data_IF_261488892513
#
_entry.id   IF_261488892513
#
_cell.length_a   1.000
_cell.length_b   1.000
_cell.length_c   1.000
_cell.angle_alpha   90.00
_cell.angle_beta   90.00
_cell.angle_gamma   90.00
#
_symmetry.space_group_name_H-M   'P 1'
#
loop_
_entity.id
_entity.type
_entity.pdbx_description
1 polymer ?
#
# COMPACT_ATOMS: atom_id res chain seq x y z
N UNK A 1 8.51 9.16 -12.84
CA UNK A 1 9.44 10.20 -12.37
C UNK A 1 8.26 11.09 -11.81
N UNK A 2 7.78 11.58 -11.16
CA UNK A 2 7.11 12.62 -11.23
C UNK A 2 7.95 14.44 -11.48
N UNK A 3 7.68 15.05 -12.05
CA UNK A 3 8.11 16.22 -12.13
C UNK A 3 8.41 17.23 -11.14
N UNK A 4 9.19 17.78 -10.41
CA UNK A 4 9.38 18.82 -9.73
C UNK A 4 8.30 20.13 -9.94
N UNK A 5 7.79 20.41 -8.57
CA UNK A 5 6.87 21.35 -9.06
C UNK A 5 7.25 22.86 -9.54
N UNK A 6 8.47 23.11 -9.16
CA UNK A 6 9.60 24.28 -9.75
C UNK A 6 9.69 24.16 -11.34
N UNK A 7 9.40 23.39 -11.76
CA UNK A 7 9.37 22.92 -13.18
C UNK A 7 8.29 22.81 -13.85
N UNK A 8 7.45 22.46 -13.36
CA UNK A 8 6.38 22.31 -14.09
C UNK A 8 5.56 23.85 -13.21
N UNK A 9 5.78 25.35 -12.55
CA UNK A 9 5.33 26.25 -12.57
C UNK A 9 6.02 27.37 -13.27
N UNK A 10 7.75 26.88 -14.01
CA UNK A 10 8.36 27.54 -14.14
C UNK A 10 7.98 27.08 -16.33
N UNK A 11 6.85 26.06 -16.34
CA UNK A 11 6.54 26.05 -17.81
C UNK A 11 5.26 27.29 -18.04
N UNK A 12 5.10 27.94 -16.99
CA UNK A 12 4.14 28.93 -16.97
C UNK A 12 4.68 30.39 -16.97
N UNK A 13 5.49 30.96 -15.87
CA UNK A 13 5.79 32.24 -15.23
C UNK A 13 7.01 31.23 -14.46
N UNK A 14 8.02 32.57 -14.85
CA UNK A 14 9.47 32.24 -13.93
C UNK A 14 9.11 32.49 -12.69
N UNK A 15 9.91 31.35 -12.10
CA UNK A 15 9.29 31.51 -10.74
C UNK A 15 10.84 32.92 -9.79
N UNK A 16 10.11 33.70 -8.92
CA UNK A 16 11.20 34.47 -8.11
C UNK A 16 11.99 33.53 -6.90
N UNK A 17 13.54 34.37 -7.10
CA UNK A 17 13.97 33.22 -5.73
C UNK A 17 13.43 32.97 -4.64
N UNK A 18 12.61 33.58 -4.30
CA UNK A 18 11.47 33.30 -2.81
C UNK A 18 10.33 32.40 -3.25
N UNK A 19 9.75 32.69 -4.56
CA UNK A 19 8.84 31.79 -5.39
C UNK A 19 9.43 30.09 -4.91
N UNK A 20 10.67 29.87 -5.74
CA UNK A 20 11.52 29.05 -5.92
C UNK A 20 11.48 28.10 -4.44
N UNK A 21 11.89 29.00 -3.44
CA UNK A 21 11.48 28.09 -2.01
C UNK A 21 10.44 28.26 -1.49
N UNK A 22 9.55 28.84 -2.14
CA UNK A 22 8.13 28.20 -1.63
C UNK A 22 7.72 26.77 -2.44
N UNK A 23 8.05 26.87 -3.60
CA UNK A 23 7.98 25.78 -4.34
C UNK A 23 8.44 24.67 -3.62
N UNK A 24 9.85 24.26 -3.83
CA UNK A 24 10.33 22.84 -2.71
C UNK A 24 10.26 22.96 -1.24
N UNK A 25 9.42 23.81 -0.40
CA UNK A 25 8.69 23.87 0.64
C UNK A 25 7.15 22.97 0.25
N UNK A 26 6.72 23.32 -0.95
CA UNK A 26 4.89 23.04 -1.15
C UNK A 26 5.30 21.37 -1.30
N UNK A 27 6.25 20.95 -2.55
CA UNK A 27 6.29 19.73 -2.40
C UNK A 27 6.06 18.73 -1.92
N UNK A 28 6.72 19.25 -0.69
CA UNK A 28 6.27 17.87 0.93
C UNK A 28 5.30 18.41 1.41
N UNK A 29 3.75 19.19 1.25
CA UNK A 29 3.14 19.13 1.82
C UNK A 29 1.20 19.40 0.69
N UNK A 30 1.97 19.72 -0.81
CA UNK A 30 0.81 19.49 -1.38
C UNK A 30 -0.34 18.34 -1.65
N UNK A 31 0.19 17.28 -1.01
CA UNK A 31 -0.75 15.94 -1.15
C UNK A 31 -1.65 16.06 0.03
N UNK A 32 -0.91 16.77 0.72
CA UNK A 32 -1.69 17.00 2.48
C UNK A 32 -3.21 18.34 1.88
N UNK A 33 -2.39 19.24 1.67
CA UNK A 33 -3.53 20.34 1.21
C UNK A 33 -4.79 19.76 0.08
N UNK A 34 -4.11 19.14 -0.76
CA UNK A 34 -4.81 18.77 -2.07
C UNK A 34 -6.14 17.54 -1.75
N UNK A 35 -4.94 16.24 -2.05
CA UNK A 35 -5.76 15.53 -2.28
C UNK A 35 -5.99 14.39 -0.99
N UNK A 36 -5.16 14.31 0.24
CA UNK A 36 -5.23 13.79 1.54
C UNK A 36 -6.38 14.15 1.92
N UNK A 37 -6.38 15.35 2.16
CA UNK A 37 -7.45 16.00 3.11
C UNK A 37 -8.79 16.20 2.39
N UNK A 38 -9.28 15.65 1.37
CA UNK A 38 -10.58 16.41 0.72
C UNK A 38 -10.78 14.40 0.60
N UNK A 39 -10.67 13.67 1.69
CA UNK A 39 -11.78 12.65 2.30
C UNK A 39 -12.03 11.52 1.34
N UNK A 40 -11.18 10.65 0.34
CA UNK A 40 -11.37 10.00 -0.33
C UNK A 40 -10.03 9.35 -0.83
N UNK A 41 -9.47 7.89 -1.65
CA UNK A 41 -8.87 7.55 -2.30
C UNK A 41 -8.59 8.27 -3.66
N UNK A 42 -7.65 8.92 -4.50
CA UNK A 42 -7.44 8.74 -5.56
C UNK A 42 -6.98 8.39 -6.86
N UNK A 43 -6.85 8.38 -8.23
CA UNK A 43 -5.87 7.49 -8.60
C UNK A 43 -4.46 8.42 -8.98
N UNK A 44 -3.72 7.83 -9.10
CA UNK A 44 -2.24 8.26 -10.03
C UNK A 44 -2.28 8.91 -10.95
N UNK A 45 -3.11 8.95 -11.94
CA UNK A 45 -3.43 10.21 -12.70
C UNK A 45 -3.82 11.48 -12.12
N UNK A 46 -4.85 10.77 -11.27
CA UNK A 46 -5.66 12.48 -10.87
C UNK A 46 -4.66 13.03 -9.82
N UNK A 47 -4.02 12.84 -9.33
CA UNK A 47 -2.94 13.09 -8.60
C UNK A 47 -1.96 14.14 -9.48
N UNK A 48 -1.51 13.45 -10.40
CA UNK A 48 -0.85 14.26 -11.51
C UNK A 48 -1.79 15.43 -11.99
N UNK A 49 -2.56 15.23 -12.65
CA UNK A 49 -3.36 16.15 -13.23
C UNK A 49 -3.73 17.79 -12.17
N UNK A 50 -4.16 17.08 -10.30
CA UNK A 50 -4.04 17.98 -9.94
C UNK A 50 -2.64 18.59 -9.10
N UNK A 51 -1.64 18.21 -9.24
CA UNK A 51 0.21 18.72 -9.57
C UNK A 51 0.10 19.79 -9.97
N UNK A 52 0.03 19.39 -11.81
CA UNK A 52 -0.53 20.43 -12.90
C UNK A 52 -1.12 20.95 -12.95
N UNK A 53 -2.36 21.36 -12.55
CA UNK A 53 -3.65 22.37 -12.17
C UNK A 53 -3.39 23.67 -11.20
N UNK A 54 -2.76 22.58 -10.24
CA UNK A 54 -2.41 23.51 -9.18
C UNK A 54 -1.41 24.33 -9.07
N UNK A 55 -0.34 23.81 -10.26
CA UNK A 55 1.01 24.85 -10.74
C UNK A 55 0.62 26.10 -11.56
N UNK A 56 -0.50 25.56 -12.23
CA UNK A 56 -1.19 26.47 -13.85
C UNK A 56 -1.96 27.62 -12.97
N UNK A 57 -2.66 27.13 -12.10
CA UNK A 57 -3.34 28.29 -11.23
C UNK A 57 -2.96 29.27 -10.45
N UNK A 58 -1.42 28.43 -10.01
CA UNK A 58 -0.94 29.45 -9.26
C UNK A 58 -0.42 30.40 -9.60
N UNK A 59 0.34 30.07 -10.92
CA UNK A 59 1.11 30.84 -11.79
C UNK A 59 0.14 32.17 -12.67
N UNK A 60 -0.71 31.62 -12.42
CA UNK A 60 -2.04 32.94 -12.53
C UNK A 60 -2.55 33.91 -11.63
N UNK A 61 -2.31 32.87 -10.40
CA UNK A 61 -2.93 33.99 -9.14
C UNK A 61 -1.74 34.40 -8.54
N UNK A 62 -0.79 34.31 -8.89
CA UNK A 62 0.75 34.91 -8.13
C UNK A 62 0.65 36.22 -8.60
N UNK A 63 0.64 37.20 -7.94
CA UNK A 63 0.53 38.65 -9.11
C UNK A 63 2.34 39.87 -8.24
N UNK A 64 2.91 38.98 -7.61
CA UNK A 64 3.75 39.57 -6.46
C UNK A 64 4.99 38.44 -6.45
N UNK A 65 6.03 39.12 -5.92
CA UNK A 65 7.77 38.29 -6.01
C UNK A 65 8.06 37.39 -4.68
N UNK A 66 7.22 38.15 -3.47
CA UNK A 66 7.12 37.63 -2.13
C UNK A 66 6.91 36.21 -1.68
N UNK A 67 7.07 35.96 -0.93
CA UNK A 67 6.81 34.43 0.06
C UNK A 67 5.20 34.79 0.56
N UNK A 68 4.81 35.81 1.09
CA UNK A 68 3.48 36.08 1.11
C UNK A 68 2.32 36.01 0.28
N UNK A 69 2.95 36.76 -1.11
CA UNK A 69 1.69 36.35 -1.98
C UNK A 69 2.12 34.95 -2.34
N UNK A 70 2.76 34.25 -2.57
CA UNK A 70 2.60 32.50 -3.16
C UNK A 70 2.00 32.08 -1.87
N UNK A 71 2.08 31.95 -1.50
CA UNK A 71 1.13 31.42 0.16
C UNK A 71 -0.32 31.72 -0.07
N UNK A 72 -0.62 33.77 -0.19
CA UNK A 72 -2.11 33.58 -0.38
C UNK A 72 -2.71 33.42 -1.30
N UNK A 73 -1.42 33.25 -2.91
CA UNK A 73 -2.01 32.47 -3.88
C UNK A 73 -2.62 30.81 -3.97
N UNK A 74 -1.73 30.56 -3.02
CA UNK A 74 -1.72 28.82 -3.11
C UNK A 74 -2.84 28.53 -1.48
N UNK A 75 -3.50 29.46 -0.65
CA UNK A 75 -4.35 29.25 -0.45
C UNK A 75 -5.90 29.28 -1.00
N UNK A 76 -5.38 30.34 -2.20
CA UNK A 76 -6.85 30.22 -2.93
C UNK A 76 -6.81 29.45 -4.10
N UNK A 77 -5.66 28.54 -4.46
CA UNK A 77 -5.99 27.53 -5.24
C UNK A 77 -6.44 26.34 -4.72
N UNK A 78 -6.15 26.35 -2.93
CA UNK A 78 -6.70 25.04 -2.53
C UNK A 78 -7.78 24.80 -2.45
N UNK A 79 -8.40 26.41 -1.97
CA UNK A 79 -10.03 27.22 -1.53
C UNK A 79 -10.56 26.00 -2.94
N UNK A 80 -10.20 26.61 -4.52
CA UNK A 80 -11.06 25.96 -5.30
C UNK A 80 -10.82 24.93 -5.86
N UNK A 81 -9.77 24.15 -5.55
CA UNK A 81 -9.76 22.84 -5.25
C UNK A 81 -10.62 22.01 -4.46
N UNK A 82 -11.11 22.61 -3.04
CA UNK A 82 -12.21 22.46 -2.56
C UNK A 82 -13.75 22.15 -2.53
N UNK A 83 -14.05 23.06 -2.99
CA UNK A 83 -15.03 23.39 -4.06
C UNK A 83 -15.78 22.64 -5.13
N UNK A 84 -14.74 22.09 -6.40
CA UNK A 84 -15.36 21.51 -7.09
C UNK A 84 -14.19 20.55 -7.57
N UNK A 85 -13.27 19.85 -6.81
CA UNK A 85 -11.87 18.57 -7.07
C UNK A 85 -11.60 19.02 -8.59
N UNK A 86 -11.40 20.13 -9.30
CA UNK A 86 -11.40 20.16 -10.63
C UNK A 86 -12.08 19.08 -11.68
N UNK A 87 -13.13 18.72 -11.38
CA UNK A 87 -13.96 17.90 -12.01
C UNK A 87 -13.26 16.52 -12.03
N UNK A 88 -12.63 16.38 -11.22
CA UNK A 88 -11.89 14.52 -10.93
C UNK A 88 -13.05 14.16 -9.99
N UNK A 89 -13.07 12.68 -10.70
CA UNK A 89 -13.49 11.80 -9.69
C UNK A 89 -13.09 10.92 -8.67
N UNK A 90 -13.41 10.69 -7.87
CA UNK A 90 -12.79 9.73 -6.53
C UNK A 90 -12.81 8.79 -6.76
N UNK A 91 -12.04 7.53 -6.88
CA UNK A 91 -12.16 6.62 -6.79
C UNK A 91 -13.39 5.92 -5.48
N UNK A 92 -14.17 4.80 -5.68
CA UNK A 92 -15.04 4.32 -4.67
C UNK A 92 -14.10 2.81 -3.68
N UNK A 93 -13.23 2.67 -4.68
CA UNK A 93 -12.06 1.31 -3.95
C UNK A 93 -10.79 2.18 -4.29
N UNK A 94 -9.44 2.56 -2.94
CA UNK A 94 -8.18 2.36 -3.19
C UNK A 94 -7.39 1.30 -4.28
N UNK A 95 -7.46 2.07 -5.64
CA UNK A 95 -6.14 1.31 -6.26
C UNK A 95 -5.39 0.08 -5.75
N UNK A 96 -5.51 -1.41 -6.37
CA UNK A 96 -4.72 -1.95 -6.01
C UNK A 96 -3.06 -1.67 -6.51
N UNK A 97 -2.13 -1.19 -6.08
CA UNK A 97 -0.97 -1.05 -6.94
C UNK A 97 -0.38 -2.84 -6.92
N UNK A 98 -0.62 -2.69 -8.59
CA UNK A 98 0.23 -3.90 -8.91
C UNK A 98 1.43 -4.62 -8.24
N UNK A 99 1.66 -5.68 -7.64
CA UNK A 99 2.04 -6.52 -7.26
C UNK A 99 3.62 -6.09 -7.70
N UNK A 100 5.03 -5.21 -7.21
CA UNK A 100 6.27 -5.87 -8.43
C UNK A 100 6.27 -7.55 -7.76
N UNK A 101 7.12 -8.38 -8.98
CA UNK A 101 7.61 -9.60 -9.38
C UNK A 101 8.24 -10.33 -7.90
N UNK A 102 9.07 -9.19 -7.17
CA UNK A 102 9.94 -9.59 -6.25
C UNK A 102 8.67 -9.70 -5.09
N UNK A 103 7.89 -8.82 -4.70
CA UNK A 103 6.64 -8.76 -3.81
C UNK A 103 5.68 -10.45 -3.89
N UNK A 104 5.24 -10.78 -5.22
CA UNK A 104 5.10 -11.67 -5.76
C UNK A 104 5.71 -13.06 -5.05
N UNK A 105 7.54 -12.96 -5.54
CA UNK A 105 8.27 -13.75 -4.67
C UNK A 105 8.20 -14.04 -3.47
N UNK A 106 8.46 -13.02 -2.85
CA UNK A 106 8.66 -12.97 -1.17
C UNK A 106 7.31 -13.50 -0.43
N UNK A 107 5.74 -13.61 -1.20
CA UNK A 107 4.90 -13.75 -0.51
C UNK A 107 4.62 -15.46 -0.97
N UNK A 108 4.90 -15.63 -2.13
CA UNK A 108 5.03 -17.29 -2.01
C UNK A 108 5.86 -17.83 -1.50
N UNK A 109 7.58 -17.52 -1.19
CA UNK A 109 8.65 -18.05 -0.17
C UNK A 109 7.58 -17.95 0.80
N UNK A 110 7.22 -16.68 2.08
CA UNK A 110 6.91 -16.75 3.07
C UNK A 110 6.33 -18.26 3.09
N UNK A 111 4.71 -18.19 2.29
CA UNK A 111 3.76 -19.08 2.23
C UNK A 111 4.50 -20.74 2.52
N UNK A 112 5.99 -21.07 1.69
CA UNK A 112 6.64 -22.09 2.54
C UNK A 112 6.82 -21.82 3.32
N UNK A 113 7.90 -21.27 4.50
CA UNK A 113 8.55 -21.28 5.35
C UNK A 113 7.58 -21.50 6.28
N UNK A 114 6.29 -20.02 6.17
CA UNK A 114 5.26 -20.44 7.38
C UNK A 114 4.99 -21.90 7.23
N UNK A 115 4.66 -22.54 6.46
CA UNK A 115 4.38 -23.84 6.56
C UNK A 115 5.39 -24.72 7.10
N UNK A 116 6.28 -24.67 6.72
CA UNK A 116 7.98 -25.28 7.39
C UNK A 116 7.72 -24.79 8.65
N UNK A 117 7.65 -24.03 9.08
CA UNK A 117 7.09 -23.38 11.02
C UNK A 117 6.11 -24.20 11.30
N UNK A 118 5.31 -24.32 11.04
CA UNK A 118 3.48 -25.16 11.53
C UNK A 118 4.22 -26.81 11.15
N UNK A 119 5.09 -27.23 10.34
CA UNK A 119 5.05 -28.61 9.95
C UNK A 119 6.15 -28.98 11.20
N UNK A 120 7.24 -27.85 11.68
CA UNK A 120 7.92 -28.14 12.73
C UNK A 120 7.52 -28.10 14.20
N UNK A 121 6.31 -27.10 14.58
CA UNK A 121 5.71 -27.22 15.45
C UNK A 121 4.76 -28.24 15.91
N UNK A 122 4.23 -29.10 14.72
CA UNK A 122 3.03 -30.05 15.08
C UNK A 122 3.95 -31.38 15.36
N UNK A 123 5.40 -31.73 14.39
CA UNK A 123 6.27 -32.64 14.42
C UNK A 123 6.98 -32.41 16.00
N UNK A 124 7.13 -31.30 16.25
CA UNK A 124 7.84 -31.03 18.12
C UNK A 124 6.35 -31.49 18.64
N UNK A 125 5.68 -31.29 18.37
CA UNK A 125 4.09 -30.84 19.64
C UNK A 125 3.54 -32.68 19.79
N UNK A 126 3.72 -33.27 18.52
CA UNK A 126 3.14 -34.64 18.21
C UNK A 126 4.42 -35.24 19.14
N UNK A 127 5.12 -35.71 18.47
CA UNK A 127 6.65 -36.06 18.82
C UNK A 127 7.00 -36.59 19.99
N UNK A 128 7.43 -35.25 20.72
CA UNK A 128 7.70 -35.02 22.29
C UNK A 128 6.73 -35.10 22.89
N UNK A 129 5.41 -34.21 22.72
CA UNK A 129 4.34 -34.81 24.05
C UNK A 129 3.52 -35.98 23.90
N UNK A 130 3.67 -36.46 22.95
CA UNK A 130 2.51 -37.69 22.76
C UNK A 130 3.62 -38.75 22.70
N UNK A 131 4.60 -38.39 22.01
CA UNK A 131 5.92 -39.85 21.73
C UNK A 131 6.20 -40.02 23.10
N UNK A 132 6.97 -39.37 24.22
CA UNK A 132 7.64 -39.39 25.25
C UNK A 132 6.47 -39.89 26.52
N UNK A 133 4.82 -39.33 25.94
CA UNK A 133 3.67 -39.40 27.05
C UNK A 133 3.55 -41.06 26.66
N UNK A 134 3.50 -41.27 25.33
CA UNK A 134 3.01 -42.61 24.78
C UNK A 134 4.33 -44.05 25.31
N UNK A 135 5.45 -43.37 25.34
CA UNK A 135 6.67 -44.26 25.76
C UNK A 135 6.05 -44.50 27.13
N UNK A 136 6.36 -43.56 28.20
CA UNK A 136 6.19 -43.87 29.11
C UNK A 136 4.44 -44.48 30.07
N UNK A 137 3.53 -43.79 29.76
CA UNK A 137 2.44 -44.38 29.82
C UNK A 137 1.65 -44.93 28.52
N UNK A 138 1.57 -46.18 28.79
CA UNK A 138 0.30 -46.57 27.43
C UNK A 138 -1.02 -46.73 27.72
N UNK A 139 -1.48 -45.59 27.50
CA UNK A 139 -2.58 -44.68 27.67
C UNK A 139 -3.36 -44.85 26.53
N UNK A 140 -4.72 -45.10 26.53
CA UNK A 140 -5.52 -45.59 24.91
C UNK A 140 -5.98 -43.86 24.55
N UNK A 141 -5.85 -42.86 25.36
CA UNK A 141 -6.07 -41.67 25.04
C UNK A 141 -4.71 -41.09 23.89
N UNK A 142 -3.19 -41.36 24.55
CA UNK A 142 -1.97 -40.80 23.72
C UNK A 142 -2.14 -41.78 22.52
N UNK A 143 -2.60 -43.00 22.14
CA UNK A 143 -2.58 -43.24 21.06
C UNK A 143 -3.81 -42.16 20.01
N UNK A 144 -4.95 -42.22 20.44
CA UNK A 144 -5.87 -41.24 19.78
C UNK A 144 -5.33 -40.15 19.51
N UNK A 145 -4.63 -39.18 20.09
CA UNK A 145 -4.00 -38.07 19.91
C UNK A 145 -3.13 -38.34 19.18
N UNK A 146 -1.90 -39.82 18.92
CA UNK A 146 -1.24 -39.33 17.75
C UNK A 146 -1.80 -39.36 16.69
N UNK A 147 -2.70 -40.24 16.47
CA UNK A 147 -3.47 -40.80 15.67
C UNK A 147 -4.12 -39.40 14.73
N UNK A 148 -5.03 -38.31 15.83
CA UNK A 148 -5.27 -37.25 15.01
C UNK A 148 -4.47 -36.08 14.52
N UNK A 149 -3.42 -36.42 15.38
CA UNK A 149 -1.89 -35.69 14.77
C UNK A 149 -1.85 -35.86 13.55
N UNK A 150 -1.51 -37.36 13.26
CA UNK A 150 -1.38 -37.66 11.72
C UNK A 150 -2.67 -37.22 10.84
N UNK A 151 -3.73 -37.18 11.04
CA UNK A 151 -4.60 -37.27 10.49
C UNK A 151 -5.06 -35.49 9.74
N UNK A 152 -4.26 -34.80 10.95
CA UNK A 152 -4.56 -33.35 10.80
C UNK A 152 -3.16 -32.84 9.78
N UNK A 153 -1.92 -33.82 10.16
CA UNK A 153 -1.35 -33.15 9.28
C UNK A 153 -1.68 -33.62 7.67
N UNK A 154 -2.26 -34.78 7.35
CA UNK A 154 -2.51 -35.15 6.41
C UNK A 154 -3.69 -34.13 5.01
N UNK A 155 -4.47 -34.35 6.62
CA UNK A 155 -5.55 -32.83 6.22
C UNK A 155 -5.21 -31.43 5.70
N UNK A 156 -4.29 -30.62 6.50
CA UNK A 156 -3.57 -29.62 6.63
C UNK A 156 -2.64 -29.42 5.05
N UNK A 157 -2.26 -31.17 4.80
CA UNK A 157 -1.39 -31.17 3.46
C UNK A 157 -2.14 -30.75 2.08
N UNK A 158 -3.48 -31.79 2.47
CA UNK A 158 -4.24 -31.82 1.21
C UNK A 158 -5.05 -30.49 1.09
N UNK A 159 -5.86 -29.89 1.93
CA UNK A 159 -6.24 -28.61 1.78
C UNK A 159 -5.30 -27.17 1.78
N UNK A 160 -3.88 -27.23 1.57
CA UNK A 160 -2.85 -26.60 1.50
C UNK A 160 -2.48 -26.68 -0.41
N UNK A 161 -2.32 -27.83 -0.91
CA UNK A 161 -2.06 -28.07 -2.34
C UNK A 161 -3.56 -28.05 -2.78
N UNK A 162 -4.79 -28.25 -2.71
CA UNK A 162 -5.85 -27.68 -2.91
C UNK A 162 -6.37 -26.33 -3.44
N UNK A 163 -5.58 -25.53 -2.54
CA UNK A 163 -5.48 -24.38 -2.28
C UNK A 163 -4.63 -23.52 -3.34
N UNK A 164 -3.98 -24.19 -3.51
CA UNK A 164 -2.23 -23.55 -4.40
C UNK A 164 -2.88 -23.94 -5.77
N UNK A 165 -3.86 -24.97 -5.87
CA UNK A 165 -3.94 -25.81 -7.16
C UNK A 165 -5.68 -24.44 -7.76
N UNK A 166 -6.09 -24.08 -6.69
CA UNK A 166 -7.53 -23.49 -7.22
C UNK A 166 -6.64 -22.30 -8.07
N UNK A 167 -6.14 -21.54 -6.86
CA UNK A 167 -5.02 -20.40 -7.22
C UNK A 167 -4.06 -20.23 -8.84
N UNK A 168 -3.99 -21.01 -9.20
CA UNK A 168 -3.55 -21.17 -10.10
C UNK A 168 -4.33 -21.42 -11.70
N UNK A 169 -5.51 -21.69 -11.44
CA UNK A 169 -6.61 -21.73 -12.59
C UNK A 169 -7.43 -20.52 -12.85
N UNK A 170 -7.22 -19.39 -12.01
CA UNK A 170 -7.75 -18.39 -11.80
C UNK A 170 -7.25 -17.07 -12.72
N UNK A 171 -6.35 -17.15 -13.87
CA UNK A 171 -5.96 -15.48 -14.19
C UNK A 171 -6.88 -14.56 -13.92
N UNK A 172 -6.95 -13.81 -12.80
CA UNK A 172 -7.56 -12.69 -13.15
C UNK A 172 -6.76 -11.41 -12.35
#
# INVERSE_FOLDING_TARGET
>A
MSQSLNHLFESHTPASPEGGEFLKELERSISQDLWKSAGGPWSESSENIFRQRAMEKLAKAVHGTTREDYQKAWNEVVRDFHQNYWGEKRLLKKEKKPKTEEQKIFWELFSYIWMMLQATLVVKTAVFYFGIKSANEDSTEGKIYVTLAILFSFVSLFFFAYRKSKKNKDPR
#
